data_IF_431244314667
#
_entry.id   IF_431244314667
#
_cell.length_a   1.000
_cell.length_b   1.000
_cell.length_c   1.000
_cell.angle_alpha   90.00
_cell.angle_beta   90.00
_cell.angle_gamma   90.00
#
_symmetry.space_group_name_H-M   'P 1'
#
loop_
_entity.id
_entity.type
_entity.pdbx_description
1 polymer ?
#
# COMPACT_ATOMS: atom_id res chain seq x y z
N UNK A 1 -53.70 4.42 9.62
CA UNK A 1 -53.17 5.44 10.76
C UNK A 1 -51.76 4.66 10.97
N UNK A 2 -50.70 5.53 10.68
CA UNK A 2 -49.78 5.81 11.71
C UNK A 2 -50.44 6.46 12.80
N UNK A 3 -49.42 7.05 13.89
CA UNK A 3 -48.50 7.69 14.40
C UNK A 3 -47.22 6.56 14.41
N UNK A 4 -45.68 7.66 14.26
CA UNK A 4 -44.37 8.07 14.77
C UNK A 4 -44.67 8.36 16.18
N UNK A 5 -43.54 8.06 16.67
CA UNK A 5 -41.85 8.02 16.44
C UNK A 5 -41.17 8.53 17.39
N UNK A 6 -39.97 7.90 17.82
CA UNK A 6 -39.28 8.96 18.42
C UNK A 6 -37.41 9.29 18.05
N UNK A 7 -37.03 10.25 18.33
CA UNK A 7 -35.61 10.65 17.02
C UNK A 7 -35.13 11.50 18.67
N UNK A 8 -33.63 11.43 18.37
CA UNK A 8 -32.69 11.98 19.31
C UNK A 8 -32.99 12.27 20.93
N UNK A 9 -31.31 12.37 21.68
CA UNK A 9 -30.34 12.84 21.27
C UNK A 9 -29.32 12.62 22.82
N UNK A 10 -27.70 12.55 22.54
CA UNK A 10 -27.18 13.16 23.43
C UNK A 10 -25.76 12.95 22.54
N UNK A 11 -25.20 14.22 22.29
CA UNK A 11 -24.35 15.65 22.62
C UNK A 11 -22.18 15.41 22.31
N UNK A 12 -22.31 16.32 22.24
CA UNK A 12 -21.06 16.77 22.00
C UNK A 12 -19.95 16.65 22.87
N UNK A 13 -18.80 16.01 22.44
CA UNK A 13 -17.61 16.34 23.67
C UNK A 13 -16.26 16.98 22.22
N UNK A 14 -16.30 18.04 23.10
CA UNK A 14 -15.09 18.72 23.31
C UNK A 14 -13.71 18.46 22.50
N UNK A 15 -13.00 19.16 22.28
CA UNK A 15 -11.64 19.23 21.45
C UNK A 15 -10.99 19.08 22.92
N UNK A 16 -10.33 17.42 22.64
CA UNK A 16 -9.73 16.87 23.68
C UNK A 16 -8.30 18.11 23.18
N UNK A 17 -7.55 18.32 23.92
CA UNK A 17 -6.24 18.46 23.72
C UNK A 17 -5.34 17.16 23.52
N UNK A 18 -4.07 17.41 22.23
CA UNK A 18 -3.09 16.33 22.07
C UNK A 18 -2.45 16.04 23.43
N UNK A 19 -3.02 14.35 23.80
CA UNK A 19 -2.47 13.89 24.87
C UNK A 19 -1.14 13.56 24.11
N UNK A 20 -0.18 13.96 24.74
CA UNK A 20 1.05 13.51 24.78
C UNK A 20 0.79 12.19 24.93
N UNK A 21 1.35 11.08 24.31
CA UNK A 21 1.08 9.96 24.55
C UNK A 21 2.23 9.44 25.44
N UNK A 22 1.99 8.51 26.35
CA UNK A 22 3.20 8.39 27.10
C UNK A 22 4.41 8.00 26.41
N UNK A 23 5.25 7.93 26.47
CA UNK A 23 6.42 7.23 26.22
C UNK A 23 6.46 5.81 26.61
N UNK A 24 5.85 5.29 26.22
CA UNK A 24 5.27 3.33 26.85
C UNK A 24 6.19 2.92 25.53
N UNK A 25 7.67 2.97 25.96
CA UNK A 25 9.02 2.16 25.74
C UNK A 25 8.14 0.81 24.95
N UNK A 26 7.86 0.26 23.90
CA UNK A 26 7.48 -1.29 23.54
C UNK A 26 8.07 -1.86 24.34
N UNK A 27 7.36 -3.17 24.91
CA UNK A 27 8.02 -4.35 25.35
C UNK A 27 8.69 -4.95 24.15
N UNK A 28 9.87 -5.43 24.50
CA UNK A 28 11.01 -6.01 23.47
C UNK A 28 10.23 -7.14 23.65
N UNK A 29 10.07 -7.01 21.95
CA UNK A 29 9.32 -8.02 21.56
C UNK A 29 10.75 -9.11 21.23
N UNK A 30 10.68 -10.29 21.89
CA UNK A 30 11.73 -11.69 22.17
C UNK A 30 11.80 -12.27 20.43
N UNK A 31 13.24 -11.77 20.36
CA UNK A 31 13.72 -11.88 18.97
C UNK A 31 14.04 -11.17 17.84
N UNK A 32 13.63 -9.80 17.97
CA UNK A 32 13.65 -8.87 16.93
C UNK A 32 14.97 -8.10 16.71
N UNK A 33 15.34 -8.46 15.71
CA UNK A 33 16.96 -7.90 14.82
C UNK A 33 16.73 -6.37 15.53
N UNK A 34 17.70 -5.73 15.99
CA UNK A 34 17.86 -4.52 16.40
C UNK A 34 18.07 -3.45 15.01
N UNK A 35 18.06 -2.31 15.21
CA UNK A 35 18.26 -1.37 14.06
C UNK A 35 19.39 -1.13 14.97
N UNK A 36 20.58 -0.54 13.79
CA UNK A 36 21.71 0.28 14.50
C UNK A 36 21.98 0.72 15.30
N UNK A 37 20.62 1.62 15.24
CA UNK A 37 20.56 2.48 16.93
C UNK A 37 19.22 1.78 18.11
N UNK A 38 19.89 0.85 18.05
CA UNK A 38 19.13 -0.17 19.24
C UNK A 38 17.55 -0.30 19.65
N UNK A 39 17.00 0.56 18.27
CA UNK A 39 15.13 0.28 18.21
C UNK A 39 14.88 -1.21 17.60
N UNK A 40 13.71 -1.80 17.95
CA UNK A 40 12.87 -2.71 17.41
C UNK A 40 12.97 -2.35 15.97
N UNK A 41 13.18 -3.19 14.72
CA UNK A 41 13.10 -3.00 13.82
C UNK A 41 11.41 -3.20 13.49
N UNK A 42 10.67 -3.35 14.35
CA UNK A 42 8.98 -3.51 13.80
C UNK A 42 8.39 -3.39 15.12
N UNK A 43 7.29 -3.49 15.60
CA UNK A 43 6.35 -3.51 17.12
C UNK A 43 5.62 -4.80 16.88
N UNK A 44 5.50 -5.39 15.73
CA UNK A 44 5.00 -6.56 15.50
C UNK A 44 6.25 -7.73 14.94
N UNK A 45 6.29 -8.28 15.80
CA UNK A 45 7.67 -9.32 15.49
C UNK A 45 7.58 -10.01 14.69
N UNK A 46 8.88 -9.83 13.81
CA UNK A 46 8.91 -10.78 12.37
C UNK A 46 9.17 -12.55 12.23
N UNK A 47 8.63 -12.90 10.97
CA UNK A 47 9.20 -14.25 11.06
C UNK A 47 10.25 -14.33 10.98
N UNK A 48 11.35 -15.15 12.22
CA UNK A 48 12.59 -15.48 11.86
C UNK A 48 12.95 -16.09 10.73
N UNK A 49 13.53 -16.05 10.31
CA UNK A 49 14.12 -17.08 9.21
C UNK A 49 14.30 -18.71 10.08
N UNK A 50 14.87 -18.49 11.08
CA UNK A 50 15.22 -19.54 11.63
C UNK A 50 14.00 -20.68 12.16
N UNK A 51 13.02 -19.96 12.41
CA UNK A 51 11.17 -20.54 12.71
C UNK A 51 10.46 -20.95 11.30
N UNK A 52 11.09 -20.72 9.92
CA UNK A 52 10.69 -20.76 8.60
C UNK A 52 10.46 -23.04 8.47
N UNK A 53 9.36 -22.69 7.96
CA UNK A 53 9.36 -24.16 7.18
C UNK A 53 10.08 -24.67 6.09
N UNK A 54 10.25 -25.78 5.53
CA UNK A 54 10.71 -25.91 4.76
C UNK A 54 10.63 -24.74 3.53
N UNK A 55 9.14 -25.08 2.94
CA UNK A 55 8.78 -24.17 1.96
C UNK A 55 8.88 -22.60 1.96
N UNK A 56 8.55 -22.18 3.23
CA UNK A 56 9.24 -20.88 3.80
C UNK A 56 10.29 -20.56 3.45
N UNK A 57 11.33 -21.34 4.13
CA UNK A 57 12.43 -20.83 3.76
C UNK A 57 13.20 -21.10 2.16
N UNK A 58 12.78 -22.02 1.42
CA UNK A 58 12.53 -22.03 0.03
C UNK A 58 12.07 -20.94 -0.64
N UNK A 59 10.86 -20.38 -0.52
CA UNK A 59 10.56 -19.35 -1.00
C UNK A 59 11.63 -17.45 -0.65
N UNK A 60 11.83 -17.80 0.73
CA UNK A 60 12.87 -16.87 1.51
C UNK A 60 14.25 -16.61 0.74
N UNK A 61 15.02 -17.80 0.33
CA UNK A 61 15.73 -18.17 -0.50
C UNK A 61 15.41 -18.13 -1.80
N UNK A 62 14.64 -17.96 -2.77
CA UNK A 62 14.02 -17.82 -4.48
C UNK A 62 13.86 -16.23 -4.90
N UNK A 63 14.09 -15.31 -3.60
CA UNK A 63 13.50 -14.05 -4.40
C UNK A 63 14.37 -12.94 -3.34
N UNK A 64 14.30 -11.92 -3.64
CA UNK A 64 14.93 -10.43 -3.26
C UNK A 64 13.55 -9.87 -1.92
N UNK A 65 12.55 -10.40 -2.90
CA UNK A 65 11.65 -9.24 -2.25
C UNK A 65 11.27 -10.36 -0.85
N UNK A 66 10.98 -11.30 -0.95
CA UNK A 66 11.03 -12.60 0.20
C UNK A 66 11.95 -12.08 1.59
N UNK A 67 12.99 -11.55 1.22
CA UNK A 67 13.88 -11.35 2.44
C UNK A 67 13.51 -9.71 3.10
N UNK A 68 12.31 -8.91 2.19
CA UNK A 68 11.43 -7.80 3.11
C UNK A 68 11.04 -8.01 4.33
N UNK A 69 11.40 -6.93 5.11
CA UNK A 69 10.82 -7.04 6.31
C UNK A 69 9.22 -7.18 6.58
N UNK A 70 8.70 -6.49 5.14
CA UNK A 70 7.37 -6.28 5.14
C UNK A 70 6.80 -8.01 4.58
N UNK A 71 7.80 -8.81 3.77
CA UNK A 71 7.17 -10.02 3.57
C UNK A 71 7.08 -11.23 4.55
N UNK A 72 8.35 -10.77 5.92
CA UNK A 72 8.47 -11.45 7.06
C UNK A 72 7.30 -11.15 8.13
N UNK A 73 6.63 -9.56 8.10
CA UNK A 73 5.23 -9.62 8.61
C UNK A 73 4.28 -9.93 8.55
N UNK A 74 3.91 -9.80 7.09
CA UNK A 74 2.78 -10.43 6.75
C UNK A 74 3.08 -11.77 7.29
N UNK A 75 4.01 -12.74 6.36
CA UNK A 75 4.01 -14.02 7.31
C UNK A 75 3.42 -14.20 8.58
N UNK A 76 3.38 -13.48 9.58
CA UNK A 76 2.88 -13.80 10.96
C UNK A 76 1.13 -14.00 10.60
N UNK A 77 0.49 -13.65 9.63
CA UNK A 77 -0.45 -14.09 9.69
C UNK A 77 -0.68 -15.38 8.32
N UNK A 78 -0.57 -16.27 9.29
CA UNK A 78 -0.40 -17.79 8.81
C UNK A 78 -1.47 -17.90 7.81
N UNK A 79 -3.10 -18.07 8.58
CA UNK A 79 -3.72 -18.41 7.82
C UNK A 79 -4.36 -17.94 6.60
N UNK A 80 -3.82 -16.36 6.30
CA UNK A 80 -4.10 -15.20 5.37
C UNK A 80 -2.85 -15.02 4.20
N UNK A 81 -1.69 -15.63 4.63
CA UNK A 81 -0.45 -15.38 3.98
C UNK A 81 -0.94 -16.24 2.47
N UNK A 82 -1.58 -17.20 2.61
CA UNK A 82 -1.20 -17.92 1.15
C UNK A 82 -2.26 -16.99 -0.04
N UNK A 83 -3.01 -16.76 0.89
CA UNK A 83 -4.26 -15.81 0.01
C UNK A 83 -3.59 -14.69 -0.33
N UNK A 84 -3.05 -13.90 0.23
CA UNK A 84 -2.51 -12.69 0.08
C UNK A 84 -1.44 -12.85 -0.88
N UNK A 85 -0.62 -14.19 -0.61
CA UNK A 85 0.61 -14.10 -1.74
C UNK A 85 -0.12 -14.38 -3.22
N UNK A 86 -1.05 -14.97 -3.29
CA UNK A 86 -1.75 -15.32 -4.82
C UNK A 86 -2.64 -13.74 -5.11
N UNK A 87 -3.10 -13.23 -4.69
CA UNK A 87 -3.93 -11.87 -5.10
C UNK A 87 -2.80 -10.98 -4.96
N UNK A 88 -1.55 -10.75 -4.73
CA UNK A 88 -0.47 -10.07 -5.09
C UNK A 88 0.23 -10.41 -6.54
N UNK A 89 -0.05 -12.09 -6.19
CA UNK A 89 0.70 -12.65 -7.97
C UNK A 89 -0.17 -12.19 -9.00
N UNK A 90 -1.34 -12.20 -8.79
CA UNK A 90 -2.60 -11.97 -10.02
C UNK A 90 -2.46 -10.53 -9.81
N UNK A 91 -2.35 -9.14 -8.99
CA UNK A 91 -2.45 -8.26 -9.09
C UNK A 91 -1.19 -7.51 -10.31
N UNK A 92 0.05 -8.61 -9.98
CA UNK A 92 1.14 -8.29 -11.20
C UNK A 92 1.34 -8.93 -11.99
N UNK A 93 0.85 -9.97 -12.50
CA UNK A 93 0.84 -10.65 -13.52
C UNK A 93 0.23 -10.66 -14.39
N UNK A 94 -1.29 -10.98 -13.94
CA UNK A 94 -2.34 -11.38 -14.49
C UNK A 94 -4.00 -10.14 -14.93
N UNK A 95 -3.63 -9.02 -14.15
CA UNK A 95 -4.43 -8.21 -14.45
C UNK A 95 -4.87 -6.98 -15.84
N UNK A 96 -5.42 -6.45 -16.35
CA UNK A 96 -5.69 -5.94 -17.10
C UNK A 96 -5.45 -4.21 -17.56
N UNK A 97 -5.44 -3.81 -16.19
CA UNK A 97 -4.81 -2.72 -15.64
C UNK A 97 -3.54 -2.47 -16.46
N UNK A 98 -2.96 -1.25 -16.90
CA UNK A 98 -1.83 -1.21 -17.81
C UNK A 98 -0.62 -0.72 -16.07
N UNK A 99 0.49 -1.49 -16.46
CA UNK A 99 1.37 -1.76 -15.50
C UNK A 99 1.92 -0.18 -14.99
N UNK A 100 1.96 1.15 -16.09
CA UNK A 100 2.48 2.45 -15.69
C UNK A 100 1.16 2.78 -15.05
N UNK A 101 0.10 2.76 -15.04
CA UNK A 101 -1.15 3.34 -14.47
C UNK A 101 -1.38 2.60 -13.32
N UNK A 102 -1.01 1.17 -13.47
CA UNK A 102 -1.28 0.32 -11.69
C UNK A 102 -0.06 1.29 -11.07
N UNK A 103 1.63 1.49 -11.49
CA UNK A 103 2.34 2.39 -10.55
C UNK A 103 2.11 3.67 -10.31
N UNK A 104 1.24 4.37 -11.18
CA UNK A 104 1.03 5.79 -10.61
C UNK A 104 -0.13 5.76 -9.86
N UNK A 105 -0.82 4.88 -9.70
CA UNK A 105 -1.89 4.52 -8.84
C UNK A 105 -1.42 4.10 -7.10
N UNK A 106 -0.32 3.26 -6.80
CA UNK A 106 0.06 2.79 -6.41
C UNK A 106 0.95 3.66 -5.91
N UNK A 107 1.81 4.63 -5.93
CA UNK A 107 2.58 5.84 -5.48
C UNK A 107 1.68 6.73 -5.21
N UNK A 108 0.37 7.15 -5.74
CA UNK A 108 -0.72 8.19 -5.22
C UNK A 108 -1.27 7.93 -3.88
N UNK A 109 -1.96 6.20 -4.14
CA UNK A 109 -2.21 5.41 -2.45
C UNK A 109 -1.21 5.92 -1.18
N UNK A 110 0.01 5.30 -1.65
CA UNK A 110 1.18 5.25 -0.87
C UNK A 110 1.62 6.81 -0.21
N UNK A 111 1.15 7.76 -1.05
CA UNK A 111 1.26 9.28 -0.56
C UNK A 111 -0.19 9.66 0.07
N UNK A 112 -1.20 9.71 -0.36
CA UNK A 112 -2.18 10.05 0.61
C UNK A 112 -2.57 9.20 1.96
N UNK A 113 -2.17 8.08 2.16
CA UNK A 113 -1.92 7.10 3.10
C UNK A 113 -0.91 7.50 4.17
N UNK A 114 0.05 8.38 4.00
CA UNK A 114 1.80 8.36 4.40
C UNK A 114 2.16 7.19 4.68
N UNK A 115 2.63 6.35 3.53
CA UNK A 115 3.46 4.87 3.73
C UNK A 115 4.86 4.83 3.23
N UNK A 116 4.96 5.29 4.29
CA UNK A 116 6.85 6.14 4.20
C UNK A 116 7.94 4.39 3.65
N UNK A 117 7.27 3.55 4.19
CA UNK A 117 8.17 2.23 4.05
C UNK A 117 8.11 1.96 2.69
N UNK A 118 6.55 1.80 2.12
CA UNK A 118 6.58 1.34 0.23
C UNK A 118 6.63 2.32 -0.65
N UNK A 119 6.71 3.67 0.37
CA UNK A 119 7.32 4.55 -0.78
C UNK A 119 8.38 4.57 -1.45
N UNK A 120 9.04 4.34 -0.24
CA UNK A 120 10.97 4.37 -0.49
C UNK A 120 10.91 2.80 -1.73
N UNK A 121 10.30 1.92 -1.49
CA UNK A 121 10.11 0.63 -2.47
C UNK A 121 9.69 0.84 -3.94
N UNK A 122 8.47 1.85 -3.97
CA UNK A 122 8.05 1.95 -5.12
C UNK A 122 8.48 3.43 -5.87
N UNK A 123 9.43 3.94 -5.25
CA UNK A 123 9.80 5.33 -6.57
C UNK A 123 11.11 4.60 -7.39
N UNK A 124 11.69 3.61 -6.69
CA UNK A 124 12.70 2.52 -7.47
C UNK A 124 12.39 1.83 -8.81
N UNK A 125 11.04 1.40 -8.37
CA UNK A 125 10.08 0.95 -9.28
C UNK A 125 9.72 1.86 -10.48
N UNK A 126 9.11 2.62 -9.92
CA UNK A 126 8.86 3.84 -10.80
C UNK A 126 9.79 4.39 -11.81
N UNK A 127 10.67 4.26 -11.54
CA UNK A 127 12.06 4.74 -11.84
C UNK A 127 12.83 3.58 -13.17
N UNK A 128 12.68 2.55 -12.50
CA UNK A 128 12.40 1.71 -13.41
C UNK A 128 11.47 0.79 -14.49
N UNK A 129 10.29 1.71 -13.85
CA UNK A 129 9.18 1.63 -15.22
C UNK A 129 9.23 2.93 -16.32
N UNK A 130 10.38 4.00 -16.01
CA UNK A 130 10.55 4.98 -16.89
C UNK A 130 9.48 6.15 -16.37
N UNK A 131 8.61 6.25 -15.28
CA UNK A 131 7.78 6.51 -14.59
C UNK A 131 9.00 8.06 -14.59
N UNK A 132 8.09 9.55 -15.08
CA UNK A 132 9.36 10.57 -14.91
C UNK A 132 9.25 11.12 -13.43
N UNK A 133 10.31 11.45 -13.11
CA UNK A 133 10.80 12.02 -11.94
C UNK A 133 9.51 12.93 -11.25
N UNK A 134 9.24 14.08 -12.49
CA UNK A 134 8.15 15.11 -12.42
C UNK A 134 6.95 14.90 -11.77
N UNK A 135 6.78 13.45 -12.51
CA UNK A 135 5.03 12.75 -12.27
C UNK A 135 5.09 12.44 -10.81
N UNK A 136 6.48 11.54 -10.56
CA UNK A 136 7.05 11.09 -8.72
C UNK A 136 6.55 12.55 -7.78
N UNK A 137 7.35 13.50 -8.06
CA UNK A 137 7.15 14.79 -7.45
C UNK A 137 5.77 15.51 -7.39
N UNK A 138 4.94 15.35 -8.13
CA UNK A 138 3.85 15.87 -8.48
C UNK A 138 3.12 15.11 -7.41
N UNK A 139 2.94 13.80 -7.70
CA UNK A 139 2.33 12.97 -6.76
C UNK A 139 2.73 13.26 -5.12
N UNK A 140 4.35 13.38 -4.95
CA UNK A 140 4.25 13.60 -3.55
C UNK A 140 4.15 15.37 -3.15
N UNK A 141 3.59 16.09 -4.02
CA UNK A 141 3.53 17.85 -3.71
C UNK A 141 1.91 17.95 -3.90
N UNK A 142 1.07 16.18 -3.74
CA UNK A 142 -0.35 16.77 -3.92
C UNK A 142 -0.94 17.97 -5.29
N UNK A 143 -0.36 17.27 -6.17
CA UNK A 143 -0.40 17.98 -7.47
C UNK A 143 -0.70 16.85 -8.47
N UNK A 144 -1.81 16.29 -8.24
CA UNK A 144 -2.78 15.39 -9.13
C UNK A 144 -3.55 16.18 -9.69
N UNK A 145 -3.49 17.35 -10.36
CA UNK A 145 -4.06 17.83 -11.45
C UNK A 145 -3.10 18.90 -12.50
N UNK A 146 -1.62 17.91 -12.19
CA UNK A 146 -0.51 18.29 -12.85
C UNK A 146 -0.56 18.41 -14.62
N UNK A 147 -0.13 19.36 -15.37
CA UNK A 147 -0.04 18.93 -16.82
C UNK A 147 1.07 18.18 -17.03
N UNK A 148 2.09 17.31 -16.02
CA UNK A 148 2.93 16.50 -16.38
C UNK A 148 2.04 15.30 -16.67
N UNK A 149 0.74 15.41 -16.03
CA UNK A 149 -0.02 14.29 -16.55
C UNK A 149 -1.29 14.17 -17.67
N UNK A 150 -1.46 13.32 -18.05
CA UNK A 150 -2.06 13.36 -19.42
C UNK A 150 -3.95 13.16 -18.60
N UNK A 151 -4.46 12.92 -19.82
CA UNK A 151 -6.15 12.82 -19.28
C UNK A 151 -6.70 12.35 -18.68
N UNK A 152 -6.29 10.89 -18.87
CA UNK A 152 -6.20 9.53 -18.54
C UNK A 152 -5.30 9.57 -16.84
N UNK A 153 -4.51 9.61 -17.02
CA UNK A 153 -3.69 10.08 -15.61
C UNK A 153 -4.38 10.66 -14.40
N UNK A 154 -4.76 11.76 -14.98
CA UNK A 154 -5.52 13.18 -14.37
C UNK A 154 -7.23 12.29 -13.30
N UNK A 155 -7.75 11.52 -14.19
CA UNK A 155 -8.94 10.55 -14.42
C UNK A 155 -8.74 9.87 -12.86
N UNK A 156 -7.64 9.08 -13.67
CA UNK A 156 -7.02 7.99 -12.49
C UNK A 156 -6.72 8.67 -10.92
N UNK A 157 -6.55 9.53 -11.38
CA UNK A 157 -5.50 9.92 -9.78
C UNK A 157 -6.47 10.74 -9.02
N UNK A 158 -7.45 11.41 -9.87
CA UNK A 158 -8.83 11.49 -9.32
C UNK A 158 -9.91 10.67 -8.36
N UNK A 159 -9.72 9.74 -9.34
CA UNK A 159 -10.53 8.50 -8.97
C UNK A 159 -10.04 8.03 -7.64
N UNK A 160 -8.74 7.46 -7.72
CA UNK A 160 -7.88 7.00 -6.42
C UNK A 160 -7.68 7.96 -4.99
N UNK A 161 -7.86 9.56 -5.58
CA UNK A 161 -7.74 10.06 -4.62
C UNK A 161 -8.93 10.38 -3.13
N UNK A 162 -10.29 9.84 -4.20
CA UNK A 162 -11.70 9.94 -3.85
C UNK A 162 -11.96 8.61 -3.24
N UNK A 163 -11.32 7.49 -3.62
CA UNK A 163 -11.29 6.43 -3.31
C UNK A 163 -10.80 6.39 -2.03
N UNK A 164 -9.85 6.43 -1.70
CA UNK A 164 -8.98 6.66 -0.42
C UNK A 164 -9.27 7.54 0.20
N UNK A 165 -9.76 8.64 0.02
CA UNK A 165 -10.10 9.75 1.43
C UNK A 165 -11.55 9.94 1.62
N UNK A 166 -12.77 9.10 0.52
CA UNK A 166 -13.97 9.79 0.74
C UNK A 166 -14.93 8.18 0.50
N UNK A 167 -14.00 7.24 0.13
CA UNK A 167 -14.86 6.15 -0.63
C UNK A 167 -15.76 5.91 -1.34
N UNK A 168 -16.45 6.53 -1.33
CA UNK A 168 -17.97 7.26 -2.30
C UNK A 168 -16.89 8.08 -3.28
N UNK A 169 -16.75 7.50 -4.38
CA UNK A 169 -16.44 9.03 -5.63
C UNK A 169 -17.58 9.25 -5.97
N UNK A 170 -17.99 10.52 -6.35
CA UNK A 170 -18.70 11.51 -7.03
C UNK A 170 -18.59 11.13 -8.47
N UNK A 171 -19.90 11.50 -8.93
CA UNK A 171 -20.32 10.58 -10.76
C UNK A 171 -19.64 11.39 -11.70
N UNK A 172 -18.83 12.67 -11.37
CA UNK A 172 -17.75 13.27 -12.07
C UNK A 172 -16.38 12.76 -12.50
N UNK A 173 -15.55 12.29 -11.12
CA UNK A 173 -14.81 11.40 -11.18
C UNK A 173 -15.00 10.21 -11.63
N UNK A 174 -16.14 9.60 -11.38
CA UNK A 174 -16.30 8.00 -11.63
C UNK A 174 -16.76 8.28 -13.06
N UNK A 175 -17.56 9.00 -14.00
CA UNK A 175 -17.45 9.30 -15.23
C UNK A 175 -16.19 9.71 -16.02
N UNK A 176 -15.56 10.06 -15.40
CA UNK A 176 -14.26 10.46 -15.95
C UNK A 176 -13.08 9.11 -16.53
N UNK A 177 -13.13 8.71 -15.22
CA UNK A 177 -12.77 7.17 -15.20
C UNK A 177 -13.02 6.17 -16.17
N UNK A 178 -14.31 6.13 -16.09
CA UNK A 178 -15.22 5.02 -17.07
C UNK A 178 -14.63 5.20 -18.77
N UNK A 179 -14.29 6.72 -18.66
CA UNK A 179 -14.13 7.18 -20.31
C UNK A 179 -13.51 6.67 -20.97
N UNK A 180 -11.93 6.00 -19.97
CA UNK A 180 -10.94 5.64 -20.40
C UNK A 180 -10.65 3.63 -20.11
N UNK A 181 -11.57 3.38 -18.91
CA UNK A 181 -11.37 1.70 -18.52
C UNK A 181 -12.73 1.27 -19.00
N UNK A 182 -12.52 -0.15 -18.55
CA UNK A 182 -13.78 -0.78 -18.82
C UNK A 182 -13.99 -1.39 -17.32
N UNK A 183 -15.04 -2.31 -17.09
CA UNK A 183 -15.61 -2.49 -15.67
C UNK A 183 -14.71 -3.54 -15.08
N UNK A 184 -14.37 -4.08 -15.91
CA UNK A 184 -12.88 -5.19 -15.28
C UNK A 184 -11.92 -4.61 -14.48
N UNK A 185 -11.35 -3.53 -15.62
CA UNK A 185 -10.09 -3.05 -15.72
C UNK A 185 -10.82 -2.08 -14.00
N UNK A 186 -11.42 -1.41 -14.11
CA UNK A 186 -12.04 -0.32 -12.65
C UNK A 186 -12.48 -1.31 -11.45
N UNK A 187 -12.85 -2.55 -11.22
CA UNK A 187 -12.71 -3.57 -10.07
C UNK A 187 -11.39 -4.01 -9.48
N UNK A 188 -10.49 -4.36 -11.16
CA UNK A 188 -8.79 -4.45 -10.73
C UNK A 188 -8.05 -3.10 -10.47
N UNK A 189 -8.35 -1.97 -10.62
CA UNK A 189 -8.19 -0.72 -10.27
C UNK A 189 -8.43 -0.67 -8.74
N UNK A 190 -9.81 -0.84 -8.30
CA UNK A 190 -9.99 -0.87 -6.75
C UNK A 190 -9.40 -1.89 -5.91
N UNK A 191 -9.01 -2.88 -6.73
CA UNK A 191 -8.15 -3.86 -6.01
C UNK A 191 -6.88 -3.39 -5.44
N UNK A 192 -6.37 -3.20 -6.46
CA UNK A 192 -4.94 -2.08 -6.78
C UNK A 192 -4.67 -1.36 -5.23
N UNK A 193 -6.25 -0.49 -5.47
CA UNK A 193 -5.97 0.23 -4.34
C UNK A 193 -6.27 -0.14 -2.76
N UNK A 194 -7.22 -1.09 -3.00
CA UNK A 194 -7.48 -1.52 -1.56
C UNK A 194 -6.27 -2.67 -0.69
N UNK A 195 -5.35 -3.01 -2.03
CA UNK A 195 -4.03 -3.88 -1.62
C UNK A 195 -3.15 -2.88 -0.74
N UNK A 196 -2.83 -2.12 -1.11
CA UNK A 196 -1.78 -1.23 -0.67
C UNK A 196 -2.48 -0.53 0.17
N UNK A 197 -4.16 0.32 0.44
CA UNK A 197 -4.65 0.77 1.65
C UNK A 197 -4.54 -0.46 2.79
N UNK A 198 -4.30 -1.91 2.95
CA UNK A 198 -4.35 -2.75 3.67
C UNK A 198 -3.11 -3.28 3.90
N UNK A 199 -1.66 -3.25 2.86
CA UNK A 199 -0.16 -3.50 3.45
C UNK A 199 -0.14 -2.29 4.23
N UNK A 200 -0.21 -1.01 3.63
CA UNK A 200 -0.11 0.32 4.75
C UNK A 200 -0.28 0.51 5.91
N UNK A 201 -1.45 -0.20 5.92
CA UNK A 201 -1.58 -0.61 7.46
C UNK A 201 -1.26 -1.36 8.31
N UNK A 202 -0.54 -2.45 7.64
CA UNK A 202 0.59 -3.32 8.31
C UNK A 202 1.39 -3.29 8.08
N UNK A 203 2.44 -2.32 7.76
CA UNK A 203 3.66 -1.79 7.87
C UNK A 203 3.49 -0.32 8.66
N UNK A 204 2.83 0.57 8.88
CA UNK A 204 3.21 1.81 9.16
C UNK A 204 2.64 1.20 10.58
N UNK A 205 1.17 0.63 10.75
CA UNK A 205 1.20 0.38 12.39
C UNK A 205 2.50 -0.82 12.98
N UNK A 206 2.50 -1.36 12.44
CA UNK A 206 3.81 -2.05 12.95
C UNK A 206 5.49 -1.26 12.94
N UNK A 207 5.12 0.14 12.62
CA UNK A 207 6.46 1.07 12.45
C UNK A 207 7.67 0.09 11.92
N UNK A 208 7.48 -0.53 10.43
CA UNK A 208 8.17 -1.19 9.92
C UNK A 208 9.11 -0.56 9.61
N UNK A 209 10.85 -0.77 9.99
CA UNK A 209 11.94 0.41 9.39
C UNK A 209 12.35 -0.34 8.25
N UNK A 210 11.99 1.09 7.24
CA UNK A 210 12.99 0.51 6.06
C UNK A 210 13.98 -0.24 5.94
N UNK A 211 13.66 -0.96 5.38
CA UNK A 211 15.10 -2.04 4.92
C UNK A 211 15.76 -1.83 3.37
N UNK A 212 16.07 -2.65 3.18
CA UNK A 212 17.17 -2.57 1.68
C UNK A 212 16.12 -2.13 0.78
N UNK A 213 16.23 -1.64 -0.37
CA UNK A 213 15.10 -0.79 -1.26
C UNK A 213 15.77 -1.53 -2.18
N UNK A 214 14.74 -2.83 -2.67
CA UNK A 214 14.61 -3.68 -4.05
C UNK A 214 13.93 -3.23 -4.69
N UNK A 215 12.96 -2.18 -4.94
CA UNK A 215 11.95 -2.67 -5.54
C UNK A 215 11.96 -2.68 -6.95
N UNK A 216 13.06 -1.60 -7.37
CA UNK A 216 13.60 -1.85 -9.12
C UNK A 216 14.09 -3.48 -9.24
N UNK A 217 14.68 -4.13 -8.50
CA UNK A 217 14.98 -5.65 -8.77
C UNK A 217 13.78 -6.09 -8.69
N UNK A 218 12.76 -6.26 -7.98
CA UNK A 218 11.67 -6.57 -7.84
C UNK A 218 10.62 -6.77 -9.35
N UNK A 219 10.77 -5.66 -10.00
CA UNK A 219 10.33 -5.62 -10.91
C UNK A 219 11.05 -6.26 -12.21
N UNK A 220 12.13 -5.73 -12.58
CA UNK A 220 12.99 -6.79 -13.29
C UNK A 220 12.66 -8.21 -13.13
N UNK A 221 12.99 -8.48 -12.04
CA UNK A 221 12.26 -10.41 -12.42
C UNK A 221 11.06 -10.71 -12.38
N UNK A 222 10.38 -9.79 -12.58
CA UNK A 222 8.84 -9.88 -12.60
C UNK A 222 8.77 -9.79 -14.29
N UNK A 223 9.03 -8.69 -14.56
CA UNK A 223 9.05 -8.67 -16.03
C UNK A 223 9.85 -9.61 -16.71
N UNK A 224 11.06 -10.23 -16.39
CA UNK A 224 11.73 -11.48 -16.72
C UNK A 224 10.81 -12.47 -16.99
N UNK A 225 10.09 -12.66 -16.25
CA UNK A 225 8.75 -13.93 -16.11
C UNK A 225 7.98 -14.26 -17.35
N UNK A 226 7.71 -12.95 -17.73
CA UNK A 226 6.74 -12.96 -19.05
C UNK A 226 6.70 -13.45 -20.08
N UNK A 227 8.43 -14.16 -20.79
CA UNK A 227 8.69 -14.93 -21.80
C UNK A 227 8.78 -16.17 -21.37
#
# INVERSE_FOLDING_TARGET
MKPVGLIFFVAALIAAPVLAQPETRPAQVKGDKMTDTGRSISRIGLLDPADMTPAQREAYESSPSAKLNLSRLLAQAKTLQPGMGMLIRAMMTDTTLPPLEREIVILAVLHLDRGAYEWAQHEQVAAAMGISKEKVDAIADDRFGDPVFDEREKALLAFTRQTVKAVRVDDYAFGAVKAFYDDRQLVELLHVIGIYMLILRVSEVAELEIDAVHGAEVWKHAEAKKD
#
